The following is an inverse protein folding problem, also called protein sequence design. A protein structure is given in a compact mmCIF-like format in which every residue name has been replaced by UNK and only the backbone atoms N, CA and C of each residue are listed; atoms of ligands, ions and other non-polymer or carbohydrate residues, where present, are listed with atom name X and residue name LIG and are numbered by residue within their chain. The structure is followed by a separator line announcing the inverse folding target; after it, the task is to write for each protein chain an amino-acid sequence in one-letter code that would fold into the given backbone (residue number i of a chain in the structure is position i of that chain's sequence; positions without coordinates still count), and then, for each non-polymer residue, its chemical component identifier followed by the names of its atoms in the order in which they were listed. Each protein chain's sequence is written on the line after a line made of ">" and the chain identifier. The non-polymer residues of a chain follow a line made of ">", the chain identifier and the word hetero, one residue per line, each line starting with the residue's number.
data_IF_419300838659
#
_entry.id   IF_419300838659
#
_cell.length_a   1.000
_cell.length_b   1.000
_cell.length_c   1.000
_cell.angle_alpha   90.00
_cell.angle_beta   90.00
_cell.angle_gamma   90.00
#
_symmetry.space_group_name_H-M   'P 1'
#
loop_
_entity.id
_entity.type
_entity.pdbx_description
1 polymer ?
#
# COMPACT_ATOMS: atom_id res chain seq x y z
N UNK A 1 -7.84 6.61 10.51
CA UNK A 1 -7.39 5.63 8.98
C UNK A 1 -7.93 4.40 9.09
N UNK A 2 -8.15 4.39 7.87
CA UNK A 2 -8.91 3.17 6.97
C UNK A 2 -8.32 2.40 6.00
N UNK A 3 -8.73 1.63 5.73
CA UNK A 3 -8.33 0.52 4.64
C UNK A 3 -7.72 1.50 2.99
N UNK A 4 -8.79 2.95 2.48
CA UNK A 4 -8.54 3.19 1.56
C UNK A 4 -7.03 4.31 1.82
N UNK A 5 -6.49 4.23 2.70
CA UNK A 5 -5.33 5.46 2.73
C UNK A 5 -4.27 4.25 2.65
N UNK A 6 -3.41 4.55 1.61
CA UNK A 6 -1.94 3.56 1.15
C UNK A 6 -1.19 4.22 1.39
N UNK A 7 -0.48 3.68 2.15
CA UNK A 7 1.17 4.09 2.44
C UNK A 7 2.40 3.14 1.76
N UNK A 8 3.21 4.10 1.41
CA UNK A 8 4.38 3.56 0.20
C UNK A 8 5.48 4.33 1.79
N UNK A 9 6.38 3.39 1.87
CA UNK A 9 7.97 3.45 2.54
C UNK A 9 8.66 3.36 1.72
N UNK A 10 9.38 4.02 1.58
CA UNK A 10 10.75 4.24 0.80
C UNK A 10 12.05 4.89 1.82
N UNK A 11 12.94 3.23 1.36
CA UNK A 11 14.15 3.40 2.12
C UNK A 11 14.91 4.83 1.57
N UNK A 12 15.69 5.34 2.19
CA UNK A 12 16.84 6.24 1.81
C UNK A 12 18.13 5.63 2.68
N UNK A 13 18.90 5.61 1.23
CA UNK A 13 20.73 5.20 1.57
C UNK A 13 21.50 6.06 1.29
N UNK A 14 22.98 5.91 2.43
CA UNK A 14 23.99 7.04 1.50
C UNK A 14 24.63 6.28 0.76
N UNK A 15 25.45 7.29 -0.05
CA UNK A 15 25.81 6.58 -1.33
C UNK A 15 27.09 5.81 -0.90
N UNK A 16 27.59 6.08 0.32
CA UNK A 16 29.05 4.89 0.62
C UNK A 16 28.39 4.19 1.92
N UNK A 17 27.32 3.80 2.19
CA UNK A 17 26.49 2.83 2.99
C UNK A 17 25.56 2.24 2.19
N UNK A 18 24.86 1.35 1.63
CA UNK A 18 24.00 0.74 1.26
C UNK A 18 23.13 -0.17 1.74
N UNK A 19 23.67 -0.71 3.30
CA UNK A 19 23.63 -1.53 3.89
C UNK A 19 22.68 -1.56 5.23
N UNK A 20 22.68 -0.07 5.35
CA UNK A 20 21.48 0.70 6.24
C UNK A 20 20.45 1.44 5.69
N UNK A 21 19.36 1.77 6.33
CA UNK A 21 18.89 2.98 5.29
C UNK A 21 19.27 4.22 6.53
N UNK A 22 19.16 5.45 5.85
CA UNK A 22 19.40 6.52 6.83
C UNK A 22 18.30 7.26 7.14
N UNK A 23 17.53 7.16 6.64
CA UNK A 23 15.64 7.66 6.76
C UNK A 23 14.89 6.95 5.89
N UNK A 24 13.30 6.77 6.12
CA UNK A 24 12.46 6.30 5.41
C UNK A 24 11.56 7.78 4.86
N UNK A 25 11.05 7.67 3.51
CA UNK A 25 10.21 8.38 3.38
C UNK A 25 8.64 7.91 3.53
N UNK A 26 7.71 8.52 3.67
CA UNK A 26 6.59 7.52 3.51
C UNK A 26 5.47 8.44 2.97
N UNK A 27 5.33 7.97 1.74
CA UNK A 27 4.28 8.59 0.92
C UNK A 27 2.57 8.36 0.94
N UNK A 28 1.63 9.17 1.44
CA UNK A 28 0.16 8.37 1.52
C UNK A 28 -0.64 9.05 1.05
N UNK A 29 -0.92 8.43 -0.04
CA UNK A 29 -2.30 8.89 -0.49
C UNK A 29 -3.78 8.26 -0.09
N UNK A 30 -5.01 8.98 -0.10
CA UNK A 30 -6.40 8.64 0.69
C UNK A 30 -7.15 8.16 -0.81
N UNK A 31 -7.66 6.93 -1.30
CA UNK A 31 -8.14 6.56 -2.46
C UNK A 31 -9.62 6.63 -1.88
N UNK A 32 -10.48 7.44 -3.38
CA UNK A 32 -12.10 7.31 -2.63
C UNK A 32 -12.57 5.68 -2.79
N UNK A 33 -11.65 4.95 -3.57
CA UNK A 33 -12.42 3.43 -3.17
C UNK A 33 -11.45 2.23 -3.53
N UNK A 34 -11.47 1.40 -2.71
CA UNK A 34 -10.51 0.29 -3.44
C UNK A 34 -11.36 -1.30 -3.50
N UNK A 35 -12.90 -0.97 -3.56
CA UNK A 35 -13.25 -1.98 -4.25
C UNK A 35 -14.02 -2.93 -3.24
N UNK A 36 -14.24 -1.87 -2.50
CA UNK A 36 -15.24 -2.33 -1.23
C UNK A 36 -16.91 -2.77 -1.74
N UNK A 37 -17.99 -3.12 -0.71
CA UNK A 37 -19.57 -3.50 -1.03
C UNK A 37 -19.80 -2.74 -2.03
N UNK A 38 -19.78 -1.43 -1.63
CA UNK A 38 -20.45 0.15 -1.86
C UNK A 38 -19.48 0.87 -2.88
N UNK A 39 -19.62 1.41 -4.11
CA UNK A 39 -18.40 2.06 -4.36
C UNK A 39 -17.85 3.32 -3.35
N UNK A 40 -16.99 3.73 -2.91
CA UNK A 40 -16.50 4.70 -1.96
C UNK A 40 -16.19 4.44 -1.10
N UNK A 41 -15.63 5.07 -0.09
CA UNK A 41 -14.03 4.92 0.88
C UNK A 41 -14.65 3.87 2.14
N UNK A 42 -15.98 3.97 2.71
CA UNK A 42 -16.54 2.99 3.68
C UNK A 42 -17.76 2.62 3.73
N UNK A 43 -17.94 1.46 3.15
CA UNK A 43 -19.77 1.10 2.88
C UNK A 43 -20.01 0.40 4.65
N UNK A 44 -21.47 1.26 4.83
CA UNK A 44 -21.72 1.27 6.33
C UNK A 44 -22.17 0.03 6.50
N UNK A 45 -22.47 -0.55 6.16
CA UNK A 45 -23.12 -2.14 6.24
C UNK A 45 -22.12 -2.60 5.98
N UNK A 46 -20.89 -2.66 6.01
CA UNK A 46 -19.63 -3.97 6.52
C UNK A 46 -20.05 -4.77 7.31
N UNK A 47 -20.04 -5.83 7.82
CA UNK A 47 -20.22 -6.78 8.74
C UNK A 47 -18.92 -7.35 8.84
N UNK A 48 -17.53 -7.81 8.20
CA UNK A 48 -16.65 -8.26 7.91
C UNK A 48 -15.49 -7.24 6.68
N UNK A 49 -14.27 -7.09 7.58
CA UNK A 49 -13.00 -7.05 6.75
C UNK A 49 -13.22 -7.43 5.53
N UNK A 50 -13.44 -8.29 4.31
CA UNK A 50 -13.51 -8.61 3.44
C UNK A 50 -14.62 -8.27 2.47
N UNK A 51 -15.70 -7.15 3.16
CA UNK A 51 -16.36 -6.45 2.72
C UNK A 51 -16.08 -5.34 2.35
N UNK A 52 -14.67 -4.58 3.27
CA UNK A 52 -14.07 -3.45 2.85
C UNK A 52 -13.20 -2.58 1.42
N UNK A 53 -12.89 -4.10 0.69
CA UNK A 53 -12.20 -4.09 -0.21
C UNK A 53 -10.83 -4.39 -0.23
N UNK A 54 -9.84 -4.34 -1.03
CA UNK A 54 -8.22 -4.42 -1.21
C UNK A 54 -7.66 -4.23 0.34
N UNK A 55 -7.21 -5.60 0.95
CA UNK A 55 -6.64 -5.96 1.95
C UNK A 55 -5.19 -6.51 1.73
N UNK A 56 -4.18 -6.10 2.44
CA UNK A 56 -2.84 -6.45 2.07
C UNK A 56 -1.75 -6.83 3.28
N UNK A 57 -1.23 -7.65 3.74
CA UNK A 57 -0.08 -7.29 4.66
C UNK A 57 0.91 -6.64 3.84
N UNK A 58 1.67 -5.50 4.87
CA UNK A 58 2.64 -4.70 3.75
C UNK A 58 3.83 -5.95 2.86
N UNK A 59 4.25 -5.05 1.52
CA UNK A 59 4.68 -6.28 0.87
C UNK A 59 5.75 -5.62 0.01
N UNK A 60 6.80 -5.88 -0.49
CA UNK A 60 7.81 -5.07 -0.97
C UNK A 60 7.68 -4.90 -2.73
N UNK A 61 7.10 -3.78 -3.04
CA UNK A 61 6.66 -3.48 -4.66
C UNK A 61 7.43 -2.59 -5.18
N UNK A 62 8.96 -2.75 -5.12
CA UNK A 62 9.73 -2.37 -6.09
C UNK A 62 10.91 -3.23 -5.48
N UNK A 63 11.97 -3.64 -6.24
CA UNK A 63 13.24 -4.60 -5.98
C UNK A 63 14.20 -4.19 -7.39
N UNK A 64 15.29 -3.48 -6.80
CA UNK A 64 16.42 -3.05 -7.68
C UNK A 64 16.09 -2.28 -8.54
N UNK A 65 15.42 -1.00 -8.08
CA UNK A 65 14.85 -0.36 -9.35
C UNK A 65 13.35 -0.29 -9.81
N UNK A 66 13.01 -1.96 -10.12
CA UNK A 66 11.82 -2.44 -10.69
C UNK A 66 10.98 -2.69 -10.09
N UNK A 67 9.61 -1.89 -10.84
CA UNK A 67 8.12 -2.18 -9.74
C UNK A 67 7.72 -3.43 -10.37
N UNK A 68 7.35 -4.49 -8.96
CA UNK A 68 6.76 -5.80 -9.19
C UNK A 68 5.41 -5.75 -9.34
N UNK A 69 5.06 -5.26 -11.01
CA UNK A 69 3.68 -5.14 -11.45
C UNK A 69 2.82 -6.30 -11.03
N UNK A 70 2.99 -7.44 -11.82
CA UNK A 70 2.74 -8.63 -11.66
C UNK A 70 2.32 -9.63 -10.08
N UNK A 71 3.27 -8.83 -9.22
CA UNK A 71 3.04 -9.01 -7.50
C UNK A 71 1.79 -7.88 -6.84
N UNK A 72 1.92 -6.84 -7.76
CA UNK A 72 0.79 -5.93 -7.04
C UNK A 72 -0.32 -6.17 -7.92
N UNK A 73 -0.46 -6.43 -8.84
CA UNK A 73 -1.92 -6.82 -9.49
C UNK A 73 -2.83 -8.28 -8.67
N UNK A 74 -2.09 -8.72 -8.41
CA UNK A 74 -2.68 -9.71 -7.58
C UNK A 74 -3.59 -9.75 -6.26
N UNK A 75 -3.22 -8.09 -5.87
CA UNK A 75 -4.17 -7.31 -4.58
C UNK A 75 -5.48 -6.86 -5.21
N UNK A 76 -5.57 -6.93 -6.34
CA UNK A 76 -7.06 -6.28 -6.76
C UNK A 76 -7.99 -7.70 -7.23
#
# INVERSE_FOLDING_TARGET
>A
SHLPDLTVITPVFHESDKTKPVFFVASRGHHADIGGLTPGSMPPNSTSLFEEGAQFLSFKIVEQGQFKEKGTNKII
#
